data_IF_607536858850
#
_entry.id   IF_607536858850
#
_cell.length_a   1.000
_cell.length_b   1.000
_cell.length_c   1.000
_cell.angle_alpha   90.00
_cell.angle_beta   90.00
_cell.angle_gamma   90.00
#
_symmetry.space_group_name_H-M   'P 1'
#
loop_
_entity.id
_entity.type
_entity.pdbx_description
1 polymer ?
#
# COMPACT_ATOMS: atom_id res chain seq x y z
N UNK A 1 54.90 -10.80 -16.88
CA UNK A 1 53.14 -11.49 -17.89
C UNK A 1 53.16 -10.26 -17.89
N UNK A 2 53.13 -9.19 -18.42
CA UNK A 2 52.92 -8.05 -18.92
C UNK A 2 53.11 -7.60 -20.46
N UNK A 3 52.27 -7.90 -21.41
CA UNK A 3 51.87 -7.81 -22.52
C UNK A 3 51.73 -6.31 -22.70
N UNK A 4 52.31 -5.44 -22.42
CA UNK A 4 51.84 -3.80 -22.49
C UNK A 4 50.97 -3.93 -24.37
N UNK A 5 49.89 -3.10 -24.66
CA UNK A 5 49.25 -3.05 -25.51
C UNK A 5 50.23 -2.14 -26.43
N UNK A 6 50.45 -2.59 -27.86
CA UNK A 6 51.34 -1.90 -28.25
C UNK A 6 51.13 -0.23 -28.87
N UNK A 7 51.84 0.48 -28.86
CA UNK A 7 50.98 2.25 -28.99
C UNK A 7 50.38 2.14 -30.80
N UNK A 8 51.31 1.12 -31.33
CA UNK A 8 50.73 0.92 -32.96
C UNK A 8 49.31 0.48 -32.94
N UNK A 9 48.93 -0.43 -32.21
CA UNK A 9 47.57 -0.84 -31.69
C UNK A 9 46.83 -0.04 -31.63
N UNK A 10 47.42 0.98 -30.81
CA UNK A 10 46.13 2.29 -30.10
C UNK A 10 45.81 3.02 -31.09
N UNK A 11 46.60 3.51 -32.46
CA UNK A 11 46.88 4.45 -33.26
C UNK A 11 45.77 3.71 -34.54
N UNK A 12 45.55 2.75 -34.67
CA UNK A 12 45.09 1.93 -35.56
C UNK A 12 43.36 1.56 -35.04
N UNK A 13 43.26 1.39 -33.97
CA UNK A 13 41.97 1.36 -33.22
C UNK A 13 41.37 2.79 -32.70
N UNK A 14 41.88 3.73 -32.69
CA UNK A 14 41.52 4.95 -32.09
C UNK A 14 40.30 5.39 -33.15
N UNK A 15 40.92 5.64 -34.48
CA UNK A 15 39.85 6.05 -35.47
C UNK A 15 38.64 4.82 -35.11
N UNK A 16 38.60 3.57 -35.14
CA UNK A 16 37.49 2.97 -34.86
C UNK A 16 36.77 2.50 -34.16
N UNK A 17 37.11 2.99 -32.81
CA UNK A 17 36.60 3.66 -31.46
C UNK A 17 35.88 5.12 -30.99
N UNK A 18 36.41 5.86 -31.87
CA UNK A 18 35.93 7.35 -32.17
C UNK A 18 34.82 6.86 -33.22
N UNK A 19 35.10 6.81 -34.60
CA UNK A 19 34.07 6.57 -35.23
C UNK A 19 32.27 5.97 -34.48
N UNK A 20 33.21 4.67 -33.98
CA UNK A 20 31.75 4.24 -32.99
C UNK A 20 31.07 4.61 -31.52
N UNK A 21 32.04 5.53 -30.98
CA UNK A 21 31.93 6.35 -29.92
C UNK A 21 30.67 7.44 -30.53
N UNK A 22 31.23 7.94 -31.65
CA UNK A 22 30.31 9.76 -32.52
C UNK A 22 28.74 8.95 -32.92
N UNK A 23 28.89 7.67 -33.54
CA UNK A 23 27.64 6.74 -33.48
C UNK A 23 26.44 7.59 -33.28
N UNK A 24 25.49 8.16 -33.51
CA UNK A 24 24.18 9.17 -33.43
C UNK A 24 23.42 8.10 -32.24
N UNK A 25 22.91 6.66 -32.27
CA UNK A 25 22.93 5.35 -31.38
C UNK A 25 23.78 5.51 -30.48
N UNK A 26 24.24 5.64 -30.12
CA UNK A 26 25.87 4.96 -29.05
C UNK A 26 25.33 6.42 -27.96
N UNK A 27 25.49 7.77 -29.32
CA UNK A 27 25.82 8.97 -28.15
C UNK A 27 23.93 9.07 -27.57
N UNK A 28 22.86 8.58 -27.94
CA UNK A 28 22.03 8.57 -27.60
C UNK A 28 21.53 7.75 -26.92
N UNK A 29 22.19 6.78 -26.85
CA UNK A 29 22.06 5.79 -25.62
C UNK A 29 22.99 5.90 -24.34
N UNK A 30 24.11 6.81 -24.44
CA UNK A 30 24.92 7.42 -23.00
C UNK A 30 24.32 7.78 -22.88
N UNK A 31 23.88 9.01 -23.47
CA UNK A 31 22.85 10.21 -22.63
C UNK A 31 21.32 9.32 -21.88
N UNK A 32 20.82 8.76 -22.29
CA UNK A 32 19.70 7.80 -21.80
C UNK A 32 20.35 7.29 -20.78
N UNK A 33 21.60 6.37 -20.39
CA UNK A 33 22.03 5.98 -19.43
C UNK A 33 22.22 6.74 -18.04
N UNK A 34 23.16 8.04 -18.65
CA UNK A 34 23.31 8.97 -17.85
C UNK A 34 22.60 9.86 -17.03
N UNK A 35 21.16 10.09 -17.70
CA UNK A 35 19.98 10.01 -17.20
C UNK A 35 19.39 9.12 -16.39
N UNK A 36 19.29 8.27 -16.67
CA UNK A 36 18.44 6.92 -15.92
C UNK A 36 19.23 6.84 -14.30
N UNK A 37 20.64 7.03 -14.70
CA UNK A 37 22.20 6.64 -13.27
C UNK A 37 21.79 8.18 -12.15
N UNK A 38 21.53 9.18 -12.84
CA UNK A 38 21.30 10.65 -12.50
C UNK A 38 20.33 10.52 -11.52
N UNK A 39 19.43 9.97 -12.10
CA UNK A 39 17.61 9.72 -11.15
C UNK A 39 17.98 9.13 -10.06
N UNK A 40 18.36 7.81 -10.78
CA UNK A 40 18.66 6.91 -9.40
C UNK A 40 19.48 7.50 -8.28
N UNK A 41 20.78 7.77 -8.72
CA UNK A 41 21.40 8.56 -7.11
C UNK A 41 20.96 9.74 -6.71
N UNK A 42 20.18 10.95 -7.86
CA UNK A 42 19.45 11.68 -6.54
C UNK A 42 18.73 11.41 -5.85
N UNK A 43 17.87 10.02 -6.17
CA UNK A 43 16.52 9.93 -5.09
C UNK A 43 17.69 8.87 -4.08
N UNK A 44 18.41 7.93 -4.79
CA UNK A 44 19.21 6.78 -3.39
C UNK A 44 19.84 7.25 -2.73
N UNK A 45 20.07 8.92 -2.47
CA UNK A 45 21.05 9.53 -2.02
C UNK A 45 19.93 11.02 -1.19
N UNK A 46 18.98 10.85 -1.78
CA UNK A 46 18.13 12.01 -0.81
C UNK A 46 16.91 11.12 -0.45
N UNK A 47 15.81 10.85 -0.94
CA UNK A 47 14.30 10.29 -0.35
C UNK A 47 14.38 9.43 0.19
N UNK A 48 15.65 8.19 -0.56
CA UNK A 48 15.55 6.72 0.20
C UNK A 48 16.93 6.68 0.34
N UNK A 49 17.79 7.34 1.12
CA UNK A 49 18.60 7.35 2.05
C UNK A 49 19.00 6.61 3.07
N UNK A 50 20.02 5.42 2.92
CA UNK A 50 19.76 4.67 4.33
C UNK A 50 20.50 3.32 4.11
N UNK A 51 20.29 2.50 5.30
CA UNK A 51 20.65 0.87 4.78
C UNK A 51 20.21 0.13 5.03
N UNK A 52 18.42 0.44 5.89
CA UNK A 52 17.80 -0.84 5.80
C UNK A 52 17.44 -1.15 4.93
N UNK A 53 16.64 -2.32 4.75
CA UNK A 53 16.67 -3.62 4.01
C UNK A 53 15.17 -2.54 3.26
N UNK A 54 14.50 -2.12 4.21
CA UNK A 54 13.31 -1.28 3.34
C UNK A 54 13.83 -0.11 2.53
N UNK A 55 14.53 0.21 2.70
CA UNK A 55 15.02 1.58 1.91
C UNK A 55 16.09 0.58 0.36
N UNK A 56 16.72 -0.43 0.92
CA UNK A 56 17.24 -1.13 -0.45
C UNK A 56 15.76 -1.44 -1.43
N UNK A 57 15.16 -2.19 -0.93
CA UNK A 57 14.11 -2.90 -1.62
C UNK A 57 13.47 -1.24 -2.44
N UNK A 58 13.20 -0.04 -1.49
CA UNK A 58 12.69 1.17 -2.43
C UNK A 58 13.48 1.74 -3.52
N UNK A 59 15.12 1.54 -3.01
CA UNK A 59 15.88 1.58 -3.69
C UNK A 59 16.26 0.95 -5.87
N UNK A 60 15.43 0.06 -5.34
CA UNK A 60 15.37 -1.25 -6.54
C UNK A 60 14.34 -0.51 -7.31
N UNK A 61 13.53 -0.44 -6.75
CA UNK A 61 12.26 0.48 -7.77
C UNK A 61 12.57 1.93 -8.28
N UNK A 62 13.75 2.64 -8.18
CA UNK A 62 13.49 3.91 -8.66
C UNK A 62 14.10 3.90 -10.20
N UNK A 63 14.65 3.22 -10.79
CA UNK A 63 15.32 3.42 -12.21
C UNK A 63 13.71 2.43 -13.03
N UNK A 64 13.15 0.96 -12.28
CA UNK A 64 12.02 0.86 -12.84
C UNK A 64 10.30 1.84 -12.95
N UNK A 65 10.45 2.97 -11.53
CA UNK A 65 9.29 3.05 -11.82
C UNK A 65 9.15 4.57 -12.70
N UNK A 66 10.90 5.21 -12.63
CA UNK A 66 11.25 6.30 -13.88
C UNK A 66 11.08 5.88 -15.41
N UNK A 67 11.97 5.18 -15.69
CA UNK A 67 11.52 4.54 -16.62
C UNK A 67 10.16 4.12 -17.62
N UNK A 68 9.14 3.60 -16.46
CA UNK A 68 7.93 3.08 -16.75
C UNK A 68 7.17 4.41 -16.89
N UNK A 69 7.47 5.39 -16.29
CA UNK A 69 7.28 6.51 -16.56
C UNK A 69 7.19 7.22 -17.57
N UNK A 70 8.60 7.70 -18.26
CA UNK A 70 8.86 8.00 -19.15
C UNK A 70 7.98 6.81 -20.62
N UNK A 71 8.30 5.79 -20.33
CA UNK A 71 7.74 4.81 -21.57
C UNK A 71 6.53 4.87 -21.54
N UNK A 72 5.88 4.64 -20.55
CA UNK A 72 4.19 5.03 -20.92
C UNK A 72 3.61 6.19 -21.07
N UNK A 73 4.23 7.26 -21.00
CA UNK A 73 3.79 8.37 -21.37
C UNK A 73 4.26 8.82 -23.02
N UNK A 74 5.54 8.66 -23.36
CA UNK A 74 6.00 8.60 -24.74
C UNK A 74 5.67 7.84 -25.87
N UNK A 75 4.30 6.77 -25.02
CA UNK A 75 3.97 5.64 -26.36
C UNK A 75 2.84 6.15 -26.34
N UNK A 76 1.85 6.63 -25.92
CA UNK A 76 0.66 7.72 -26.06
C UNK A 76 0.01 8.06 -27.00
N UNK A 77 1.56 8.76 -28.05
CA UNK A 77 1.17 9.73 -29.64
C UNK A 77 1.06 8.22 -30.50
N UNK A 78 1.79 7.10 -30.01
CA UNK A 78 1.49 5.42 -31.40
C UNK A 78 0.44 5.20 -30.82
N UNK A 79 0.37 4.90 -29.66
CA UNK A 79 -1.01 4.09 -29.26
C UNK A 79 -2.41 5.25 -30.13
N UNK A 80 -2.02 6.54 -29.91
CA UNK A 80 -3.36 6.99 -30.72
C UNK A 80 -3.35 6.92 -32.58
N UNK A 81 -1.86 6.96 -32.76
CA UNK A 81 -2.04 6.88 -34.15
C UNK A 81 -2.54 5.25 -34.90
N UNK A 82 -1.92 4.42 -33.73
CA UNK A 82 -2.59 3.51 -34.43
C UNK A 82 -3.67 3.22 -34.62
N UNK A 83 -4.82 3.75 -33.61
CA UNK A 83 -6.51 3.89 -33.38
C UNK A 83 -7.05 4.93 -34.87
N UNK A 84 -6.26 6.01 -34.22
CA UNK A 84 -6.50 6.76 -35.80
C UNK A 84 -6.02 6.53 -37.40
N UNK A 85 -5.44 5.34 -37.49
CA UNK A 85 -5.21 4.83 -38.79
C UNK A 85 -5.94 3.43 -38.56
N UNK A 86 -6.97 3.16 -37.74
CA UNK A 86 -7.81 2.33 -37.80
C UNK A 86 -6.83 1.08 -37.69
N UNK A 87 -5.70 0.74 -36.90
CA UNK A 87 -4.99 -0.08 -36.88
C UNK A 87 -4.37 -0.67 -38.22
N UNK A 88 -4.68 -0.08 -39.34
CA UNK A 88 -3.33 -0.31 -40.40
C UNK A 88 -2.01 0.33 -40.26
N UNK A 89 -1.63 -0.51 -40.11
CA UNK A 89 0.19 -0.19 -39.90
C UNK A 89 0.92 0.52 -41.26
N UNK A 90 -0.21 0.45 -42.66
CA UNK A 90 0.48 0.81 -43.37
C UNK A 90 0.88 2.44 -43.70
N UNK A 91 -0.22 2.68 -42.77
CA UNK A 91 -0.82 4.26 -42.33
C UNK A 91 0.11 5.02 -40.75
N UNK A 92 0.09 4.20 -40.39
CA UNK A 92 0.99 4.42 -39.10
C UNK A 92 2.34 5.20 -39.20
N UNK A 93 2.66 6.14 -38.38
CA UNK A 93 3.67 7.03 -38.73
C UNK A 93 4.41 6.44 -37.79
N UNK A 94 6.00 6.50 -38.13
CA UNK A 94 7.19 5.40 -37.49
C UNK A 94 7.85 6.61 -36.80
N UNK A 95 7.77 8.10 -37.00
CA UNK A 95 8.84 8.81 -36.37
C UNK A 95 10.33 8.36 -35.53
N UNK A 96 10.48 7.52 -37.03
CA UNK A 96 11.95 6.22 -35.94
C UNK A 96 13.01 7.23 -35.83
N UNK A 97 13.78 8.67 -36.29
CA UNK A 97 14.64 9.40 -36.06
C UNK A 97 14.78 9.92 -35.00
N UNK A 98 13.37 10.25 -34.89
CA UNK A 98 13.18 11.94 -33.70
C UNK A 98 12.69 11.30 -32.67
N UNK A 99 11.77 9.97 -32.32
CA UNK A 99 11.32 9.64 -30.98
C UNK A 99 11.08 8.17 -31.01
N UNK A 100 10.88 7.33 -32.03
CA UNK A 100 10.52 5.77 -31.68
C UNK A 100 12.02 5.19 -31.65
N UNK A 101 13.22 5.56 -32.19
CA UNK A 101 14.31 4.92 -31.91
C UNK A 101 14.94 5.27 -30.15
N UNK A 102 15.20 6.85 -30.38
CA UNK A 102 15.47 7.37 -28.91
C UNK A 102 14.80 6.71 -27.87
N UNK A 103 13.30 6.57 -28.30
CA UNK A 103 12.61 6.01 -27.00
C UNK A 103 13.35 4.45 -26.87
N UNK A 104 13.29 3.56 -27.79
CA UNK A 104 13.98 2.11 -27.80
C UNK A 104 15.46 2.35 -26.90
N UNK A 105 16.11 3.30 -27.86
CA UNK A 105 17.55 3.39 -27.08
C UNK A 105 17.53 3.98 -25.40
N UNK A 106 16.36 4.70 -24.97
CA UNK A 106 16.35 5.00 -23.78
C UNK A 106 15.59 3.56 -22.71
N UNK A 107 14.68 2.98 -23.16
CA UNK A 107 14.34 1.66 -22.89
C UNK A 107 15.89 0.72 -22.61
N UNK A 108 15.99 0.64 -23.64
CA UNK A 108 18.10 -0.36 -23.66
C UNK A 108 19.10 -0.05 -22.54
N UNK A 109 19.23 1.46 -22.07
CA UNK A 109 19.81 2.29 -20.99
C UNK A 109 19.29 2.00 -20.12
N UNK A 110 17.45 2.33 -20.20
CA UNK A 110 17.11 1.87 -18.60
C UNK A 110 17.31 0.32 -18.00
N UNK A 111 17.19 -1.03 -19.23
CA UNK A 111 17.56 -2.31 -19.02
C UNK A 111 19.25 -2.32 -18.58
N UNK A 112 20.01 -1.78 -19.28
CA UNK A 112 21.46 -1.51 -19.01
C UNK A 112 21.56 -1.53 -17.28
N UNK A 113 20.91 -0.17 -16.87
CA UNK A 113 21.28 0.39 -15.72
C UNK A 113 20.72 -0.13 -14.37
N UNK A 114 19.56 -1.21 -14.82
CA UNK A 114 18.99 -1.82 -13.73
C UNK A 114 19.91 -2.99 -13.41
N UNK A 115 20.36 -3.65 -14.75
CA UNK A 115 21.08 -4.83 -14.86
C UNK A 115 21.82 -4.12 -14.01
N UNK A 116 23.19 -3.34 -14.00
CA UNK A 116 24.46 -3.49 -13.49
C UNK A 116 24.25 -2.73 -12.05
N UNK A 117 22.94 -1.46 -11.40
CA UNK A 117 22.65 -1.05 -10.64
C UNK A 117 22.29 -2.40 -9.81
N UNK A 118 21.23 -3.29 -10.33
CA UNK A 118 20.81 -4.33 -9.20
C UNK A 118 22.12 -5.42 -9.14
N UNK A 119 23.30 -5.76 -9.85
CA UNK A 119 24.50 -6.58 -9.32
C UNK A 119 24.87 -5.68 -8.18
N UNK A 120 25.04 -4.39 -8.35
CA UNK A 120 25.84 -3.93 -7.30
C UNK A 120 25.49 -3.23 -6.14
N UNK A 121 23.92 -2.74 -6.10
CA UNK A 121 23.20 -1.91 -5.03
C UNK A 121 21.96 -2.92 -3.92
N UNK A 122 21.32 -3.40 -5.15
CA UNK A 122 19.92 -4.53 -4.57
C UNK A 122 20.20 -5.77 -5.34
N UNK A 123 20.97 -6.85 -5.35
CA UNK A 123 21.22 -8.23 -6.32
C UNK A 123 20.00 -8.84 -5.35
N UNK A 124 19.72 -8.42 -4.57
CA UNK A 124 18.44 -9.72 -3.28
C UNK A 124 17.48 -9.43 -3.82
N UNK A 125 17.25 -8.29 -4.35
CA UNK A 125 15.57 -7.80 -4.90
C UNK A 125 15.47 -8.18 -6.30
N UNK A 126 16.57 -8.15 -7.43
CA UNK A 126 15.98 -8.56 -8.68
C UNK A 126 15.68 -9.92 -9.04
N UNK A 127 14.50 -9.95 -9.26
CA UNK A 127 14.00 -11.82 -9.71
C UNK A 127 14.92 -12.27 -10.62
N UNK A 128 15.09 -13.49 -10.73
CA UNK A 128 15.67 -13.89 -12.07
C UNK A 128 15.08 -13.70 -13.56
N UNK A 129 13.70 -14.51 -13.47
CA UNK A 129 12.65 -14.55 -14.23
C UNK A 129 12.24 -12.86 -14.97
N UNK A 130 11.59 -12.41 -13.98
CA UNK A 130 10.84 -10.91 -14.02
C UNK A 130 11.84 -9.98 -14.26
N UNK A 131 12.77 -10.00 -13.40
CA UNK A 131 14.39 -9.09 -13.85
C UNK A 131 15.68 -9.69 -14.62
N UNK A 132 16.34 -10.45 -14.47
CA UNK A 132 17.48 -10.70 -15.03
C UNK A 132 16.94 -11.38 -16.48
N UNK A 133 16.23 -12.42 -16.48
CA UNK A 133 16.36 -12.82 -17.80
C UNK A 133 15.16 -11.57 -19.15
N UNK A 134 14.68 -11.64 -18.23
CA UNK A 134 13.67 -10.61 -19.02
C UNK A 134 14.36 -9.11 -19.46
N UNK A 135 15.29 -8.69 -18.93
CA UNK A 135 15.65 -7.50 -18.96
C UNK A 135 16.85 -7.59 -20.25
N UNK A 136 17.23 -9.11 -19.62
CA UNK A 136 18.51 -9.48 -20.70
C UNK A 136 17.77 -9.60 -22.16
N UNK A 137 17.08 -10.37 -22.29
CA UNK A 137 15.99 -10.60 -23.88
C UNK A 137 16.07 -9.63 -24.18
N UNK A 138 15.03 -8.86 -23.57
CA UNK A 138 14.23 -7.45 -24.37
C UNK A 138 15.57 -6.75 -24.17
N UNK A 139 16.66 -6.97 -23.87
CA UNK A 139 17.73 -5.69 -24.13
C UNK A 139 18.20 -5.85 -25.82
N UNK A 140 18.14 -7.57 -26.10
CA UNK A 140 18.88 -8.38 -27.31
C UNK A 140 17.53 -7.86 -28.05
N UNK A 141 16.60 -7.96 -27.95
CA UNK A 141 15.29 -7.61 -29.04
C UNK A 141 15.19 -6.11 -29.46
N UNK A 142 15.61 -4.93 -28.31
CA UNK A 142 15.55 -4.05 -28.86
C UNK A 142 16.61 -3.13 -29.41
N UNK A 143 17.66 -4.12 -29.57
CA UNK A 143 19.08 -3.94 -30.71
C UNK A 143 18.29 -4.34 -31.91
N UNK A 144 17.42 -5.47 -31.98
CA UNK A 144 17.38 -6.23 -33.14
C UNK A 144 15.89 -5.51 -33.61
N UNK A 145 14.93 -5.34 -33.13
CA UNK A 145 13.86 -3.95 -33.59
C UNK A 145 14.25 -2.60 -34.20
N UNK A 146 15.29 -2.46 -33.16
CA UNK A 146 15.86 -1.07 -34.25
C UNK A 146 16.45 -1.55 -35.41
N UNK A 147 17.45 -2.20 -35.72
CA UNK A 147 18.13 -2.50 -37.13
C UNK A 147 16.79 -2.76 -37.84
N UNK A 148 15.52 -3.62 -37.67
CA UNK A 148 14.75 -3.82 -38.47
C UNK A 148 13.68 -2.76 -39.14
N UNK A 149 13.83 -1.99 -37.94
CA UNK A 149 12.96 -0.33 -38.20
C UNK A 149 11.09 -1.00 -37.52
N UNK A 150 11.61 -1.90 -36.68
CA UNK A 150 10.03 -2.02 -35.74
C UNK A 150 10.54 -1.16 -34.38
N UNK A 151 11.04 -0.17 -34.18
CA UNK A 151 10.83 0.65 -33.00
C UNK A 151 9.58 1.30 -32.60
N UNK A 152 8.94 2.28 -33.70
CA UNK A 152 7.50 2.18 -33.31
C UNK A 152 6.81 1.27 -33.33
N UNK A 153 6.81 0.08 -33.67
CA UNK A 153 5.73 -0.83 -33.17
C UNK A 153 6.07 -1.35 -31.77
N UNK A 154 7.20 -1.22 -30.81
CA UNK A 154 8.06 -1.05 -30.23
C UNK A 154 7.26 -0.15 -29.13
N UNK A 155 7.53 0.73 -29.46
CA UNK A 155 6.82 2.31 -28.83
C UNK A 155 5.40 2.47 -28.45
N UNK A 156 4.47 1.75 -29.43
CA UNK A 156 3.24 1.19 -28.91
C UNK A 156 3.23 0.51 -27.70
N UNK A 157 4.06 -0.66 -27.63
CA UNK A 157 4.06 -1.50 -26.52
C UNK A 157 4.29 -1.14 -25.33
N UNK A 158 5.21 -0.10 -25.51
CA UNK A 158 5.58 0.48 -23.90
C UNK A 158 4.81 0.84 -23.08
N UNK A 159 3.42 1.59 -23.62
CA UNK A 159 1.91 1.66 -22.97
C UNK A 159 1.81 1.02 -21.97
N UNK A 160 2.23 -0.38 -22.23
CA UNK A 160 2.03 -1.81 -21.33
C UNK A 160 2.84 -1.35 -19.91
N UNK A 161 4.16 -0.50 -19.75
CA UNK A 161 4.60 -0.17 -18.37
C UNK A 161 3.73 0.54 -17.53
N UNK A 162 2.60 1.23 -17.96
CA UNK A 162 1.47 2.01 -17.02
C UNK A 162 1.42 1.19 -15.63
N UNK A 163 0.61 -0.01 -15.65
CA UNK A 163 1.42 -1.33 -14.54
C UNK A 163 1.90 -0.83 -13.67
N UNK A 164 3.47 -0.95 -14.30
CA UNK A 164 4.27 -1.28 -13.77
C UNK A 164 5.08 0.11 -12.79
N UNK A 165 4.48 1.00 -13.56
CA UNK A 165 4.65 2.85 -12.86
C UNK A 165 3.88 2.71 -11.96
N UNK A 166 2.65 2.60 -11.91
CA UNK A 166 1.98 2.60 -10.80
C UNK A 166 1.66 1.49 -9.67
N UNK A 167 2.11 0.87 -9.92
CA UNK A 167 3.21 0.05 -8.72
C UNK A 167 4.72 0.13 -7.77
N UNK A 168 5.30 0.72 -9.35
CA UNK A 168 6.31 1.34 -8.67
C UNK A 168 6.65 2.54 -7.45
N UNK A 169 5.69 3.57 -8.15
CA UNK A 169 5.20 4.44 -7.26
C UNK A 169 4.45 4.34 -5.74
N UNK A 170 3.84 3.07 -5.86
CA UNK A 170 2.86 2.77 -4.37
C UNK A 170 4.15 2.06 -3.61
N UNK A 171 5.45 1.58 -4.15
CA UNK A 171 6.42 1.04 -3.50
C UNK A 171 7.26 2.04 -2.50
N UNK A 172 7.51 2.74 -3.49
CA UNK A 172 8.74 3.95 -3.20
C UNK A 172 7.62 4.77 -2.32
N UNK A 173 6.09 4.92 -1.81
CA UNK A 173 5.11 6.04 -1.52
C UNK A 173 3.97 4.98 -1.39
N UNK A 174 3.71 4.28 -0.46
CA UNK A 174 3.00 3.51 0.29
C UNK A 174 1.20 4.27 0.46
N UNK A 175 1.27 5.52 0.01
CA UNK A 175 0.29 6.66 0.12
C UNK A 175 -0.47 6.61 -0.95
N UNK A 176 0.04 6.02 -1.95
CA UNK A 176 -0.08 6.02 -3.53
C UNK A 176 -0.38 4.61 -4.19
N UNK A 177 -0.09 3.48 -3.13
CA UNK A 177 -0.59 2.19 -3.62
C UNK A 177 -2.19 2.23 -3.94
N UNK A 178 -2.84 1.74 -5.00
CA UNK A 178 -3.97 1.11 -5.12
C UNK A 178 -3.90 -0.19 -6.07
N UNK A 179 -4.35 -1.16 -5.33
CA UNK A 179 -4.61 -2.89 -5.71
C UNK A 179 -5.44 -2.33 -7.35
N UNK A 180 -6.55 -1.67 -6.77
CA UNK A 180 -7.35 -1.70 -8.21
C UNK A 180 -7.11 -0.51 -9.53
N UNK A 181 -5.71 0.39 -9.17
CA UNK A 181 -5.17 1.39 -10.24
C UNK A 181 -4.40 0.48 -10.65
N UNK A 182 -3.36 -0.60 -10.11
CA UNK A 182 -2.78 -1.46 -10.91
C UNK A 182 -3.30 -2.56 -11.52
N UNK A 183 -4.16 -3.49 -11.07
CA UNK A 183 -4.97 -4.34 -11.54
C UNK A 183 -5.60 -3.73 -12.68
N UNK A 184 -6.51 -2.62 -12.55
CA UNK A 184 -7.29 -2.36 -13.96
C UNK A 184 -6.78 -1.72 -15.16
N UNK A 185 -5.51 -1.50 -14.89
CA UNK A 185 -4.15 -0.26 -16.07
C UNK A 185 -3.22 -1.28 -16.53
N UNK A 186 -3.49 -3.05 -15.78
CA UNK A 186 -2.62 -4.08 -15.96
C UNK A 186 -3.86 -4.65 -16.99
N UNK A 187 -5.25 -4.75 -16.60
CA UNK A 187 -5.70 -5.70 -17.59
C UNK A 187 -6.03 -5.05 -18.91
N UNK A 188 -6.02 -3.45 -19.02
CA UNK A 188 -6.26 -2.89 -19.54
C UNK A 188 -5.18 -2.78 -20.90
N UNK A 189 -3.88 -2.32 -20.43
CA UNK A 189 -2.67 -2.69 -21.30
C UNK A 189 -2.08 -3.44 -21.86
N UNK A 190 -1.98 -4.25 -20.30
CA UNK A 190 -1.33 -5.98 -20.85
C UNK A 190 -2.06 -6.89 -21.15
N UNK A 191 -3.63 -6.74 -21.08
CA UNK A 191 -4.56 -8.08 -22.07
C UNK A 191 -5.27 -7.10 -23.22
N UNK A 192 -5.75 -5.97 -22.87
CA UNK A 192 -7.09 -5.57 -23.95
C UNK A 192 -5.90 -5.04 -24.83
N UNK A 193 -5.52 -3.99 -24.45
CA UNK A 193 -4.10 -3.28 -25.77
C UNK A 193 -3.30 -4.35 -26.02
N UNK A 194 -2.89 -5.12 -25.57
CA UNK A 194 -1.75 -6.33 -26.31
C UNK A 194 -2.86 -6.89 -27.35
N UNK A 195 -4.07 -7.39 -27.03
CA UNK A 195 -4.20 -8.60 -28.09
C UNK A 195 -5.17 -7.81 -29.32
N UNK A 196 -5.23 -6.03 -29.39
CA UNK A 196 -5.64 -5.72 -30.09
C UNK A 196 -4.29 -5.14 -31.03
N UNK A 197 -3.38 -4.98 -30.36
CA UNK A 197 -1.89 -5.09 -31.45
C UNK A 197 -1.49 -6.25 -31.98
N UNK A 198 -2.11 -8.20 -31.35
CA UNK A 198 -1.70 -8.90 -31.71
C UNK A 198 -2.53 -9.06 -33.07
N UNK A 199 -4.11 -8.89 -32.74
CA UNK A 199 -4.95 -8.58 -34.13
C UNK A 199 -4.76 -8.39 -35.02
N UNK A 200 -4.22 -6.77 -34.59
CA UNK A 200 -3.77 -5.16 -35.63
C UNK A 200 -2.16 -6.14 -36.60
N UNK A 201 -1.55 -6.95 -35.68
CA UNK A 201 -0.11 -7.60 -36.39
C UNK A 201 -0.86 -8.59 -37.41
N UNK A 202 -1.55 -9.67 -37.23
CA UNK A 202 -2.65 -10.75 -37.63
C UNK A 202 -3.66 -10.13 -39.06
N UNK A 203 -3.32 -8.57 -39.16
CA UNK A 203 -4.06 -8.62 -40.52
C UNK A 203 -2.92 -8.41 -41.45
N UNK A 204 -3.40 -8.11 -42.76
CA UNK A 204 -2.11 -8.06 -44.01
C UNK A 204 -1.58 -6.88 -43.83
N UNK A 205 -1.88 -5.47 -43.32
CA UNK A 205 -1.30 -4.57 -43.35
C UNK A 205 -0.28 -4.92 -41.54
N UNK A 206 -0.23 -5.80 -41.09
CA UNK A 206 0.40 -5.93 -39.99
C UNK A 206 1.83 -6.30 -40.78
N UNK A 207 2.13 -7.08 -41.52
CA UNK A 207 3.25 -6.80 -42.48
C UNK A 207 4.25 -6.24 -42.57
N UNK A 208 3.53 -4.99 -42.63
CA UNK A 208 4.28 -3.74 -42.98
C UNK A 208 4.37 -2.66 -41.95
N UNK A 209 4.81 -3.07 -40.89
CA UNK A 209 4.92 -2.15 -39.71
C UNK A 209 6.49 -2.04 -40.54
N UNK A 210 7.46 -2.23 -40.86
CA UNK A 210 8.28 -1.85 -41.28
C UNK A 210 7.95 -1.28 -43.17
N UNK A 211 7.92 -0.64 -43.91
CA UNK A 211 6.83 -0.14 -45.53
C UNK A 211 7.88 -0.87 -46.06
N UNK A 212 9.29 -0.84 -45.96
CA UNK A 212 9.69 -1.20 -46.79
C UNK A 212 10.60 -3.03 -47.02
N UNK A 213 10.37 -3.40 -45.97
CA UNK A 213 10.44 -4.66 -45.26
C UNK A 213 9.33 -5.47 -44.89
N UNK A 214 8.43 -5.74 -45.48
CA UNK A 214 7.67 -6.73 -44.94
C UNK A 214 8.08 -8.06 -43.90
N UNK A 215 7.33 -8.04 -42.82
CA UNK A 215 7.60 -9.31 -42.12
C UNK A 215 6.51 -9.54 -41.25
N UNK A 216 6.71 -10.89 -40.85
CA UNK A 216 5.28 -11.42 -39.92
C UNK A 216 6.31 -11.47 -38.78
N UNK A 217 7.76 -11.28 -38.50
CA UNK A 217 8.01 -11.63 -37.14
C UNK A 217 7.73 -10.37 -35.65
N UNK A 218 7.02 -9.20 -36.15
CA UNK A 218 6.48 -8.58 -34.68
C UNK A 218 4.77 -9.02 -34.62
N UNK A 219 4.23 -9.70 -35.22
CA UNK A 219 3.54 -10.55 -34.84
C UNK A 219 3.83 -11.94 -34.02
N UNK A 220 4.66 -12.65 -34.10
CA UNK A 220 5.45 -13.38 -33.49
C UNK A 220 5.75 -12.95 -31.66
N UNK A 221 6.76 -11.79 -31.77
CA UNK A 221 7.18 -11.33 -31.09
C UNK A 221 5.95 -10.80 -29.99
N UNK A 222 4.92 -10.27 -30.52
CA UNK A 222 3.75 -10.59 -29.54
C UNK A 222 2.79 -11.30 -29.34
N UNK A 223 2.74 -12.20 -29.93
CA UNK A 223 1.99 -13.68 -29.59
C UNK A 223 3.19 -14.09 -28.46
N UNK A 224 4.24 -13.90 -28.29
CA UNK A 224 4.91 -14.81 -27.62
C UNK A 224 5.30 -14.25 -26.38
N UNK A 225 5.00 -12.83 -26.17
CA UNK A 225 5.22 -12.18 -24.92
C UNK A 225 3.70 -12.38 -24.47
N UNK A 226 2.60 -12.33 -24.69
CA UNK A 226 1.46 -12.62 -24.58
C UNK A 226 0.90 -13.51 -23.62
N UNK A 227 1.67 -14.84 -23.37
CA UNK A 227 1.31 -15.63 -22.52
C UNK A 227 1.55 -15.61 -20.99
N UNK A 228 3.01 -14.97 -21.39
CA UNK A 228 3.59 -14.27 -19.73
C UNK A 228 2.45 -13.56 -19.02
N UNK A 229 2.30 -12.40 -20.06
CA UNK A 229 0.84 -11.63 -19.45
C UNK A 229 -0.36 -11.99 -18.93
N UNK A 230 -0.79 -13.10 -19.34
CA UNK A 230 -1.99 -13.93 -19.18
C UNK A 230 -2.15 -14.11 -17.53
N UNK A 231 -0.35 -15.00 -17.34
CA UNK A 231 -0.36 -16.16 -16.02
C UNK A 231 -0.14 -14.78 -14.96
N UNK A 232 0.34 -13.35 -15.47
CA UNK A 232 0.24 -12.07 -14.30
C UNK A 232 -1.02 -11.50 -14.37
N UNK A 233 -1.63 -11.48 -14.99
CA UNK A 233 -3.38 -10.96 -14.99
C UNK A 233 -4.14 -11.37 -14.18
N UNK A 234 -4.30 -13.31 -14.27
CA UNK A 234 -4.58 -14.05 -13.11
C UNK A 234 -4.32 -13.85 -11.58
N UNK A 235 -3.23 -14.03 -11.68
CA UNK A 235 -2.01 -13.25 -10.42
C UNK A 235 -2.73 -12.22 -9.81
N UNK A 236 -2.71 -11.23 -10.45
CA UNK A 236 -3.55 -9.45 -10.24
C UNK A 236 -4.85 -9.93 -9.98
N UNK A 237 -5.43 -10.30 -10.53
CA UNK A 237 -7.13 -10.12 -10.19
C UNK A 237 -7.24 -11.10 -9.08
N UNK A 238 -6.81 -12.58 -8.71
CA UNK A 238 -6.68 -13.53 -7.96
C UNK A 238 -6.30 -13.08 -6.53
N UNK A 239 -5.03 -11.69 -6.48
CA UNK A 239 -4.73 -10.84 -5.41
C UNK A 239 -5.18 -10.16 -5.11
N UNK A 240 -5.71 -9.25 -5.75
CA UNK A 240 -6.94 -8.28 -5.91
C UNK A 240 -8.36 -8.75 -4.62
N UNK A 241 -8.60 -10.44 -5.34
CA UNK A 241 -9.33 -10.72 -5.02
C UNK A 241 -9.62 -11.30 -3.47
N UNK A 242 -8.30 -11.58 -2.69
CA UNK A 242 -7.71 -11.88 -1.95
C UNK A 242 -7.93 -11.21 -0.93
N UNK A 243 -7.54 -9.93 -1.15
CA UNK A 243 -7.12 -8.65 -0.59
C UNK A 243 -8.46 -7.88 0.22
N UNK A 244 -9.32 -8.18 -0.68
CA UNK A 244 -10.70 -7.60 -0.71
C UNK A 244 -11.43 -8.43 0.15
N UNK A 245 -11.29 -9.54 -0.03
CA UNK A 245 -11.96 -10.41 1.03
C UNK A 245 -11.28 -10.29 2.52
N UNK A 246 -10.21 -10.58 2.33
CA UNK A 246 -8.78 -10.00 3.81
C UNK A 246 -9.92 -8.47 4.98
N UNK A 247 -10.09 -7.75 3.55
CA UNK A 247 -10.43 -6.36 4.01
C UNK A 247 -12.19 -6.44 4.36
N UNK A 248 -12.64 -7.04 3.53
CA UNK A 248 -14.39 -7.00 3.72
C UNK A 248 -14.34 -7.60 5.63
N UNK A 249 -13.18 -9.48 5.57
CA UNK A 249 -13.21 -9.68 6.71
C UNK A 249 -12.90 -8.82 8.30
N UNK A 250 -12.06 -8.40 8.25
CA UNK A 250 -11.74 -7.33 8.75
C UNK A 250 -12.98 -6.09 9.14
N UNK A 251 -13.04 -5.36 8.63
CA UNK A 251 -13.95 -4.78 8.45
C UNK A 251 -15.67 -5.00 9.37
N UNK A 252 -15.92 -6.49 8.71
CA UNK A 252 -16.66 -7.37 9.43
C UNK A 252 -16.59 -7.55 11.37
N UNK A 253 -15.50 -7.93 11.33
CA UNK A 253 -14.77 -8.04 12.26
C UNK A 253 -14.67 -6.88 13.52
N UNK A 254 -14.36 -5.85 12.85
CA UNK A 254 -14.39 -4.40 13.32
C UNK A 254 -16.20 -3.83 13.54
N UNK A 255 -16.44 -4.32 13.08
CA UNK A 255 -18.31 -3.74 13.15
C UNK A 255 -18.49 -5.17 14.18
N UNK A 256 -18.54 -5.79 14.35
CA UNK A 256 -18.77 -7.07 15.57
C UNK A 256 -18.26 -6.44 16.94
N UNK A 257 -17.12 -6.03 16.37
CA UNK A 257 -16.39 -5.60 17.89
C UNK A 257 -16.80 -4.31 18.24
N UNK A 258 -17.13 -3.25 17.27
CA UNK A 258 -18.09 -2.43 18.08
C UNK A 258 -19.52 -2.74 18.59
N UNK A 259 -19.88 -3.09 17.93
CA UNK A 259 -21.37 -4.06 18.26
C UNK A 259 -21.58 -4.19 19.68
N UNK A 260 -20.24 -5.30 19.76
CA UNK A 260 -20.41 -5.86 21.51
C UNK A 260 -19.74 -4.63 22.43
N UNK A 261 -18.71 -3.45 21.74
CA UNK A 261 -18.34 -2.68 23.10
C UNK A 261 -19.81 -1.79 23.02
N UNK A 262 -20.95 -1.27 22.51
CA UNK A 262 -21.77 -0.41 22.55
C UNK A 262 -22.97 -1.47 23.42
N UNK A 263 -23.13 -3.14 23.33
CA UNK A 263 -24.07 -3.80 24.08
C UNK A 263 -23.30 -3.78 25.76
N UNK A 264 -21.65 -3.85 25.80
CA UNK A 264 -21.38 -3.84 26.89
C UNK A 264 -21.61 -2.53 27.44
N UNK A 265 -21.65 -1.25 26.99
CA UNK A 265 -21.67 -0.18 27.10
C UNK A 265 -22.94 0.06 27.57
N UNK A 266 -23.98 -0.55 27.12
CA UNK A 266 -25.13 -0.49 27.62
C UNK A 266 -25.50 -0.94 28.90
N UNK A 267 -25.12 -1.95 29.26
CA UNK A 267 -25.34 -3.09 30.55
C UNK A 267 -24.45 -2.01 30.90
N UNK A 268 -23.13 -1.24 31.17
CA UNK A 268 -22.78 -0.74 32.21
C UNK A 268 -23.63 0.74 32.81
N UNK A 269 -24.14 1.41 31.69
CA UNK A 269 -25.43 2.32 32.04
C UNK A 269 -26.10 1.85 32.83
N UNK A 270 -26.74 0.76 32.31
CA UNK A 270 -28.41 0.04 32.68
C UNK A 270 -27.71 -0.59 34.55
N UNK A 271 -26.68 -1.03 34.74
CA UNK A 271 -26.18 -1.12 35.84
C UNK A 271 -25.92 0.16 36.79
N UNK A 272 -25.75 0.94 36.21
CA UNK A 272 -25.37 2.44 37.33
C UNK A 272 -26.87 3.15 37.66
N UNK A 273 -27.62 2.65 36.51
CA UNK A 273 -28.92 3.69 37.02
C UNK A 273 -29.52 2.42 37.74
N UNK A 274 -29.67 1.07 38.04
CA UNK A 274 -30.16 0.54 38.98
C UNK A 274 -29.91 1.09 40.02
N UNK A 275 -28.23 0.82 40.24
CA UNK A 275 -27.90 1.87 41.35
C UNK A 275 -27.71 2.64 41.70
N UNK A 276 -28.67 3.73 41.10
CA UNK A 276 -28.97 5.10 41.50
C UNK A 276 -30.26 4.79 41.57
N UNK A 277 -31.30 4.47 41.32
CA UNK A 277 -32.34 4.29 41.35
C UNK A 277 -32.91 3.56 43.24
N UNK A 278 -32.16 2.54 43.04
CA UNK A 278 -32.19 1.69 44.65
C UNK A 278 -31.87 2.48 45.46
N UNK A 279 -30.94 3.52 45.38
CA UNK A 279 -30.18 4.32 46.45
C UNK A 279 -31.45 5.48 46.68
N UNK A 280 -32.21 6.16 45.61
CA UNK A 280 -33.41 6.57 45.99
C UNK A 280 -34.72 6.51 47.06
N UNK A 281 -34.86 4.84 46.89
CA UNK A 281 -35.50 3.85 47.57
C UNK A 281 -34.90 3.35 48.53
N UNK A 282 -33.99 3.52 49.20
CA UNK A 282 -33.60 3.70 50.63
C UNK A 282 -33.73 4.64 51.22
N UNK A 283 -33.44 5.93 50.66
CA UNK A 283 -33.92 7.18 51.16
C UNK A 283 -35.15 7.24 52.26
N UNK A 284 -36.15 6.92 50.78
CA UNK A 284 -38.29 6.79 51.40
C UNK A 284 -37.71 5.66 52.22
N UNK A 285 -36.94 4.69 52.34
CA UNK A 285 -37.53 4.34 53.45
C UNK A 285 -36.76 4.44 55.20
N UNK A 286 -36.21 5.56 55.30
CA UNK A 286 -36.30 5.75 56.43
C UNK A 286 -34.73 5.17 57.30
N UNK A 287 -33.90 4.39 56.89
CA UNK A 287 -32.87 4.23 57.92
C UNK A 287 -32.15 4.37 58.33
N UNK A 288 -30.88 4.33 59.46
CA UNK A 288 -30.52 5.43 60.53
C UNK A 288 -29.47 5.81 59.84
N UNK A 289 -29.55 7.41 59.84
CA UNK A 289 -28.54 8.14 59.16
C UNK A 289 -27.07 7.65 59.01
N UNK A 290 -26.40 7.52 59.87
CA UNK A 290 -25.02 7.14 59.94
C UNK A 290 -24.63 6.02 58.61
N UNK A 291 -25.56 4.80 58.72
CA UNK A 291 -25.40 3.86 58.25
C UNK A 291 -26.00 3.60 56.80
N UNK A 292 -26.58 4.96 56.29
CA UNK A 292 -27.80 5.25 55.18
C UNK A 292 -26.16 6.19 54.43
N UNK A 293 -25.62 6.97 55.32
CA UNK A 293 -24.41 8.33 54.20
C UNK A 293 -23.40 7.05 54.07
N UNK A 294 -23.29 6.24 54.47
CA UNK A 294 -21.52 5.37 54.23
C UNK A 294 -22.27 4.57 52.61
N UNK A 295 -23.49 4.10 53.01
CA UNK A 295 -23.66 3.05 52.22
C UNK A 295 -23.93 3.88 50.70
N UNK A 296 -24.54 5.25 50.67
CA UNK A 296 -25.05 5.84 49.66
C UNK A 296 -23.64 6.46 48.84
N UNK A 297 -22.50 6.81 49.39
CA UNK A 297 -21.48 7.20 48.99
C UNK A 297 -20.77 6.29 48.35
N UNK A 298 -20.61 5.12 48.99
CA UNK A 298 -20.17 3.42 48.25
C UNK A 298 -21.61 3.37 46.50
N UNK A 299 -22.51 3.95 46.96
CA UNK A 299 -23.50 3.38 46.02
C UNK A 299 -22.47 4.41 44.38
N UNK A 300 -22.84 5.41 44.54
CA UNK A 300 -22.79 7.12 44.24
C UNK A 300 -21.02 6.58 43.52
N UNK A 301 -20.83 6.26 44.34
CA UNK A 301 -19.19 5.75 43.73
C UNK A 301 -18.85 4.88 42.49
N UNK A 302 -19.44 3.90 42.95
CA UNK A 302 -19.84 2.63 42.31
C UNK A 302 -20.00 2.78 41.10
N UNK A 303 -21.64 3.54 40.77
CA UNK A 303 -21.89 4.07 39.65
C UNK A 303 -21.20 5.01 38.95
N UNK A 304 -20.50 6.10 39.47
CA UNK A 304 -19.48 6.84 38.70
C UNK A 304 -18.25 6.15 38.27
N UNK A 305 -17.87 5.10 38.82
CA UNK A 305 -16.98 4.23 37.64
C UNK A 305 -17.42 3.34 36.49
N UNK A 306 -19.12 2.91 36.95
CA UNK A 306 -19.65 1.98 36.16
C UNK A 306 -20.16 3.09 34.27
N UNK A 307 -20.20 4.24 34.64
CA UNK A 307 -20.41 4.86 33.64
C UNK A 307 -19.29 5.57 33.33
N UNK A 308 -17.69 5.79 33.89
CA UNK A 308 -16.64 6.22 33.56
C UNK A 308 -16.31 4.82 32.71
N UNK A 309 -16.07 3.52 32.98
CA UNK A 309 -16.37 2.15 32.29
C UNK A 309 -17.02 2.22 30.90
N UNK A 310 -18.12 2.63 30.88
CA UNK A 310 -19.03 2.78 29.57
C UNK A 310 -18.22 3.48 28.62
N UNK A 311 -17.91 5.03 29.23
CA UNK A 311 -17.43 6.08 28.36
C UNK A 311 -16.50 5.78 28.20
N UNK A 312 -15.57 5.30 28.53
CA UNK A 312 -14.29 4.10 28.29
C UNK A 312 -13.89 3.41 27.13
N UNK A 313 -14.81 2.25 26.96
CA UNK A 313 -15.12 0.95 26.14
C UNK A 313 -15.65 2.14 24.53
N UNK A 314 -16.63 2.87 24.93
CA UNK A 314 -17.07 3.39 23.82
C UNK A 314 -15.83 4.29 23.22
N UNK A 315 -15.26 4.62 23.74
CA UNK A 315 -13.85 6.12 23.18
C UNK A 315 -13.16 5.17 22.64
N UNK A 316 -12.84 3.65 22.86
CA UNK A 316 -12.21 2.97 22.50
C UNK A 316 -12.32 2.11 21.57
N UNK A 317 -13.80 1.82 21.01
CA UNK A 317 -14.34 1.08 20.15
C UNK A 317 -14.29 2.31 18.95
N UNK A 318 -15.09 3.54 18.54
CA UNK A 318 -15.75 4.22 18.03
C UNK A 318 -15.01 5.78 18.09
N UNK A 319 -13.74 6.16 18.32
CA UNK A 319 -13.30 7.19 19.45
C UNK A 319 -13.70 8.53 18.16
N UNK A 320 -13.60 9.21 17.05
CA UNK A 320 -13.98 10.07 16.32
C UNK A 320 -15.68 10.34 16.18
N UNK A 321 -16.16 9.14 16.04
CA UNK A 321 -17.65 9.52 15.40
C UNK A 321 -18.31 9.51 17.54
N UNK A 322 -17.69 8.84 18.26
CA UNK A 322 -18.50 8.91 19.56
C UNK A 322 -17.47 10.58 20.20
N UNK A 323 -16.84 10.75 19.88
CA UNK A 323 -16.15 12.52 20.54
C UNK A 323 -17.56 13.33 19.96
N UNK A 324 -17.42 13.32 18.57
CA UNK A 324 -18.21 14.33 17.94
C UNK A 324 -20.12 14.06 18.28
N UNK A 325 -20.49 12.93 18.56
CA UNK A 325 -21.19 12.55 18.84
C UNK A 325 -21.33 13.32 20.60
N UNK A 326 -20.38 13.21 21.60
CA UNK A 326 -20.37 13.67 22.53
C UNK A 326 -20.70 15.10 22.72
N UNK A 327 -20.00 15.59 21.62
CA UNK A 327 -19.82 17.35 21.61
C UNK A 327 -20.93 17.96 21.06
N UNK A 328 -21.86 17.59 20.08
CA UNK A 328 -22.85 17.84 19.84
C UNK A 328 -24.23 17.61 20.74
N UNK A 329 -24.33 16.48 21.74
CA UNK A 329 -24.78 16.17 22.74
C UNK A 329 -24.29 17.52 23.78
N UNK A 330 -23.53 18.37 24.29
CA UNK A 330 -23.25 18.98 25.20
C UNK A 330 -23.26 20.15 24.71
N UNK A 331 -23.80 20.91 23.29
CA UNK A 331 -23.69 21.71 22.66
C UNK A 331 -24.86 22.13 22.50
N UNK A 332 -26.26 20.89 22.33
CA UNK A 332 -27.37 20.41 22.28
C UNK A 332 -27.95 20.88 23.61
N UNK A 333 -27.30 20.47 25.00
CA UNK A 333 -27.80 21.11 25.97
C UNK A 333 -27.49 22.35 26.09
N UNK A 334 -26.45 23.35 26.01
CA UNK A 334 -26.30 23.95 26.33
C UNK A 334 -27.14 25.41 25.82
N UNK A 335 -27.76 24.99 24.05
CA UNK A 335 -28.60 25.26 23.23
C UNK A 335 -30.13 25.54 23.86
N UNK A 336 -30.54 24.35 24.70
CA UNK A 336 -31.83 24.50 25.28
C UNK A 336 -31.91 24.85 27.14
N UNK A 337 -30.29 25.86 27.19
CA UNK A 337 -30.45 26.57 28.19
C UNK A 337 -30.19 25.14 29.59
N UNK A 338 -29.82 24.18 29.48
CA UNK A 338 -29.58 22.86 30.63
C UNK A 338 -28.04 22.91 30.44
N UNK A 339 -27.82 23.35 32.08
CA UNK A 339 -26.09 22.74 32.57
C UNK A 339 -26.17 21.26 32.35
N UNK A 340 -25.42 20.71 32.16
CA UNK A 340 -24.49 19.42 32.12
C UNK A 340 -24.27 18.83 33.08
N UNK A 341 -24.49 19.58 34.32
CA UNK A 341 -24.20 19.36 35.53
C UNK A 341 -25.50 19.29 36.58
N UNK A 342 -26.48 19.29 35.74
CA UNK A 342 -27.95 19.09 36.38
C UNK A 342 -28.71 17.61 35.59
N UNK A 343 -28.38 16.73 34.76
CA UNK A 343 -28.38 15.83 34.06
C UNK A 343 -27.89 14.62 35.11
N UNK A 344 -28.49 13.54 34.86
CA UNK A 344 -28.04 11.98 35.11
C UNK A 344 -26.72 12.10 34.85
N UNK A 345 -25.57 10.95 35.22
CA UNK A 345 -24.08 11.05 34.75
C UNK A 345 -24.11 9.89 33.76
N UNK A 346 -25.23 9.16 33.78
CA UNK A 346 -25.73 7.54 32.78
C UNK A 346 -26.04 9.04 31.50
N UNK A 347 -27.46 9.72 32.23
CA UNK A 347 -27.91 10.08 30.56
C UNK A 347 -27.24 10.62 29.74
N UNK A 348 -26.13 11.59 29.74
CA UNK A 348 -25.30 12.14 28.71
C UNK A 348 -24.15 11.48 27.84
N UNK A 349 -24.09 10.37 28.81
CA UNK A 349 -23.45 8.97 27.48
C UNK A 349 -24.50 8.57 27.01
N UNK A 350 -25.43 7.74 27.52
CA UNK A 350 -26.56 7.17 26.18
C UNK A 350 -27.44 8.08 25.91
N UNK A 351 -27.17 9.69 26.03
CA UNK A 351 -27.86 10.60 24.73
C UNK A 351 -26.70 10.44 23.80
N UNK A 352 -25.51 10.74 23.75
CA UNK A 352 -24.04 10.64 23.20
C UNK A 352 -24.59 9.26 22.09
N UNK A 353 -25.31 8.27 23.08
CA UNK A 353 -24.70 6.93 22.38
C UNK A 353 -26.05 6.93 21.45
N UNK A 354 -26.98 7.34 21.82
CA UNK A 354 -28.03 7.28 20.75
C UNK A 354 -28.20 8.53 19.52
N UNK A 355 -27.48 9.21 19.88
CA UNK A 355 -27.11 9.93 18.94
C UNK A 355 -26.03 9.27 17.75
N UNK A 356 -24.70 8.78 18.15
CA UNK A 356 -23.58 7.74 17.73
C UNK A 356 -24.60 6.60 16.44
N UNK A 357 -25.44 6.34 17.82
CA UNK A 357 -26.27 5.25 16.80
C UNK A 357 -27.50 5.65 15.86
N UNK A 358 -27.89 6.78 15.58
CA UNK A 358 -28.82 7.34 15.00
C UNK A 358 -28.13 7.86 13.93
N UNK A 359 -26.60 8.54 13.71
CA UNK A 359 -26.05 9.04 12.78
C UNK A 359 -25.43 7.89 12.34
N UNK A 360 -25.17 6.76 12.61
CA UNK A 360 -24.36 5.28 11.78
C UNK A 360 -24.79 5.18 10.69
N UNK A 361 -25.95 5.69 10.51
CA UNK A 361 -27.03 5.54 9.60
C UNK A 361 -27.12 5.86 7.89
N UNK A 362 -25.95 7.42 8.63
CA UNK A 362 -26.34 8.10 7.51
C UNK A 362 -25.04 8.54 6.61
N UNK A 363 -23.54 8.12 7.04
CA UNK A 363 -22.07 8.29 7.02
C UNK A 363 -21.14 7.34 7.21
N UNK A 364 -21.15 6.60 6.03
CA UNK A 364 -20.20 5.17 5.51
C UNK A 364 -19.02 6.46 5.32
N UNK A 365 -18.00 6.73 6.19
CA UNK A 365 -16.56 6.69 5.79
C UNK A 365 -15.62 7.23 7.36
N UNK A 366 -15.14 5.75 7.61
CA UNK A 366 -14.40 6.05 8.71
C UNK A 366 -13.42 4.76 8.01
N UNK A 367 -12.22 5.63 7.15
CA UNK A 367 -11.19 5.24 6.27
C UNK A 367 -9.99 4.40 7.36
N UNK A 368 -10.15 3.08 6.83
CA UNK A 368 -9.43 1.74 7.20
C UNK A 368 -8.37 2.64 8.21
N UNK A 369 -8.26 2.22 9.67
CA UNK A 369 -6.30 1.94 9.65
C UNK A 369 -5.45 0.86 9.57
N UNK A 370 -5.18 0.87 8.61
CA UNK A 370 -4.01 -0.10 8.29
C UNK A 370 -3.09 -0.20 9.44
N UNK A 371 -3.19 -1.32 9.98
CA UNK A 371 -2.08 -1.06 10.86
C UNK A 371 -0.77 -2.18 9.62
N UNK A 372 -0.01 -0.77 9.33
CA UNK A 372 0.98 -1.75 8.41
C UNK A 372 1.44 -2.39 8.99
N UNK A 373 1.70 -3.61 9.61
CA UNK A 373 1.91 -5.06 9.97
C UNK A 373 1.28 -6.20 9.82
N UNK A 374 1.32 -6.88 9.26
CA UNK A 374 1.81 -8.06 8.85
C UNK A 374 0.89 -8.19 7.64
N UNK A 375 1.80 -8.22 6.00
CA UNK A 375 1.20 -9.42 4.97
C UNK A 375 0.92 -8.51 3.97
N UNK A 376 1.72 -7.24 3.94
CA UNK A 376 2.08 -6.17 2.41
C UNK A 376 2.41 -6.85 1.36
N UNK A 377 2.89 -8.06 1.42
CA UNK A 377 4.41 -8.52 0.48
C UNK A 377 3.50 -9.67 -0.46
N UNK A 378 2.85 -10.09 -0.75
CA UNK A 378 2.12 -11.27 -1.54
C UNK A 378 2.07 -11.14 -2.98
N UNK A 379 1.69 -9.71 -3.38
CA UNK A 379 2.01 -9.28 -5.05
C UNK A 379 3.28 -8.98 -5.46
N UNK A 380 4.18 -8.08 -4.44
CA UNK A 380 5.48 -7.33 -4.31
C UNK A 380 6.59 -8.64 -4.21
N UNK A 381 6.31 -9.98 -3.12
CA UNK A 381 7.07 -10.45 -2.91
C UNK A 381 6.95 -11.62 -4.17
N UNK A 382 6.10 -11.60 -5.25
CA UNK A 382 6.44 -12.60 -6.38
C UNK A 382 7.41 -11.86 -7.43
N UNK A 383 7.05 -10.60 -7.29
CA UNK A 383 8.21 -9.67 -8.17
C UNK A 383 9.52 -9.12 -7.75
N UNK A 384 9.68 -9.71 -6.29
CA UNK A 384 10.54 -9.84 -5.42
C UNK A 384 10.60 -10.78 -4.27
N UNK A 385 11.11 -12.21 -4.74
CA UNK A 385 11.29 -13.28 -3.80
C UNK A 385 12.52 -12.68 -2.23
N UNK A 386 12.13 -12.00 -1.74
CA UNK A 386 12.99 -12.22 -0.03
C UNK A 386 12.25 -11.67 1.06
N UNK A 387 11.66 -12.67 1.66
CA UNK A 387 11.62 -11.62 3.07
C UNK A 387 12.27 -12.61 4.37
N UNK A 388 12.95 -11.62 5.38
CA UNK A 388 13.34 -12.59 6.33
C UNK A 388 14.03 -11.24 7.13
N UNK A 389 13.02 -11.41 8.56
CA UNK A 389 12.70 -10.67 9.83
C UNK A 389 13.16 -9.26 10.23
N UNK A 390 12.88 -8.43 11.10
CA UNK A 390 12.59 -8.40 11.70
C UNK A 390 11.54 -7.28 12.78
N UNK A 391 10.52 -6.61 13.43
CA UNK A 391 9.99 -5.85 14.12
C UNK A 391 10.51 -6.01 15.46
N UNK A 392 10.99 -4.70 16.06
CA UNK A 392 11.68 -4.34 17.10
C UNK A 392 10.39 -3.76 18.05
N UNK A 393 10.50 -4.23 19.05
CA UNK A 393 9.42 -3.36 20.44
C UNK A 393 9.62 -2.54 20.78
N UNK A 394 8.87 -1.33 20.51
CA UNK A 394 9.15 -0.15 21.55
C UNK A 394 8.62 -0.03 22.93
N UNK A 395 9.17 0.52 23.93
CA UNK A 395 8.05 0.00 25.35
C UNK A 395 6.86 0.65 25.35
N UNK A 396 6.07 0.85 26.32
CA UNK A 396 4.77 1.12 26.63
C UNK A 396 5.41 2.60 27.42
N UNK A 397 4.66 3.66 27.33
CA UNK A 397 4.69 4.90 27.98
C UNK A 397 2.87 5.60 28.06
N UNK A 398 3.10 5.96 29.51
CA UNK A 398 1.76 6.22 30.13
C UNK A 398 0.93 7.32 28.85
N UNK A 399 -0.31 7.10 29.45
CA UNK A 399 -1.51 7.63 28.99
C UNK A 399 -1.73 9.29 29.24
N UNK A 400 -2.92 9.70 28.85
CA UNK A 400 -3.58 11.47 29.08
C UNK A 400 -4.73 11.35 29.90
N UNK A 401 -4.83 11.80 30.92
CA UNK A 401 -6.17 12.04 31.42
C UNK A 401 -7.23 13.10 30.84
N UNK A 402 -8.07 12.77 30.59
CA UNK A 402 -9.09 13.66 30.16
C UNK A 402 -10.56 13.68 31.20
N UNK A 403 -10.90 15.24 31.19
CA UNK A 403 -12.39 14.93 32.06
C UNK A 403 -13.48 14.76 30.88
N UNK A 404 -14.60 14.33 31.36
CA UNK A 404 -15.65 14.53 30.25
C UNK A 404 -16.84 15.04 30.91
N UNK A 405 -16.75 15.21 32.30
CA UNK A 405 -17.85 16.17 32.98
C UNK A 405 -18.03 15.58 34.10
N UNK A 406 -18.81 16.18 35.41
CA UNK A 406 -19.11 15.96 36.80
C UNK A 406 -18.04 14.85 37.63
N UNK A 407 -16.67 15.28 37.77
CA UNK A 407 -15.91 15.00 37.99
C UNK A 407 -15.32 13.36 37.59
N UNK A 408 -16.05 12.66 35.93
CA UNK A 408 -15.78 11.69 35.48
C UNK A 408 -14.30 11.51 34.27
N UNK A 409 -13.42 11.34 35.05
CA UNK A 409 -11.96 11.38 34.44
C UNK A 409 -11.57 9.84 33.47
N UNK A 410 -11.51 10.33 32.70
CA UNK A 410 -10.96 8.73 31.67
C UNK A 410 -9.68 8.59 31.63
N UNK A 411 -8.77 7.42 31.55
CA UNK A 411 -7.15 7.92 31.47
C UNK A 411 -7.07 7.42 29.77
N UNK A 412 -6.73 8.09 28.90
CA UNK A 412 -6.75 7.99 27.47
C UNK A 412 -5.84 7.55 26.79
N UNK A 413 -5.19 6.40 25.98
CA UNK A 413 -4.13 6.44 24.81
C UNK A 413 -3.37 7.70 24.46
N UNK A 414 -2.29 8.26 24.18
CA UNK A 414 -2.11 9.78 23.42
C UNK A 414 -1.81 9.09 22.01
N UNK A 415 -3.02 9.93 21.79
CA UNK A 415 -3.26 10.19 20.28
C UNK A 415 -1.85 11.09 19.61
N UNK A 416 -1.05 10.47 18.72
CA UNK A 416 0.35 11.26 18.42
C UNK A 416 -0.66 12.28 16.93
N UNK A 417 -0.64 12.96 17.06
CA UNK A 417 -1.13 14.52 16.06
C UNK A 417 -0.14 14.18 15.10
N UNK A 418 -0.58 13.84 13.53
CA UNK A 418 -0.09 14.09 11.89
C UNK A 418 0.70 15.51 11.55
N UNK A 419 1.91 15.21 11.45
CA UNK A 419 2.67 16.11 11.34
C UNK A 419 2.34 16.93 9.89
N UNK A 420 1.96 16.28 9.55
CA UNK A 420 1.23 16.96 8.02
C UNK A 420 0.09 16.18 7.29
N UNK A 421 -1.00 16.42 7.02
CA UNK A 421 -1.84 15.82 6.32
C UNK A 421 -2.23 14.49 5.80
N UNK A 422 -2.23 13.64 6.98
CA UNK A 422 -1.76 11.86 6.43
C UNK A 422 -2.76 11.40 8.28
N UNK A 423 -3.15 10.25 7.61
CA UNK A 423 -3.89 9.39 8.66
C UNK A 423 -2.93 9.44 10.10
N UNK A 424 -4.15 9.74 11.08
CA UNK A 424 -4.22 9.97 12.52
C UNK A 424 -3.97 8.27 12.89
N UNK A 425 -2.35 8.35 13.43
CA UNK A 425 -1.71 6.69 14.24
C UNK A 425 -2.57 6.59 15.36
N UNK A 426 -3.45 6.07 15.99
CA UNK A 426 -3.81 5.60 16.92
C UNK A 426 -3.08 4.51 17.90
N UNK A 427 -2.50 4.66 18.99
CA UNK A 427 -1.69 4.10 19.34
C UNK A 427 -2.25 3.01 20.21
N UNK A 428 -3.47 1.76 20.19
CA UNK A 428 -3.99 1.63 20.71
C UNK A 428 -3.16 0.47 21.61
N UNK A 429 -2.66 0.42 23.03
CA UNK A 429 -2.73 -1.03 23.95
C UNK A 429 -3.29 -2.35 23.08
N UNK A 430 -3.05 -3.07 22.53
CA UNK A 430 -3.49 -4.36 22.48
C UNK A 430 -3.75 -4.85 23.33
N UNK A 431 -5.18 -5.23 23.84
CA UNK A 431 -5.35 -6.06 25.61
C UNK A 431 -4.31 -7.62 24.88
N UNK A 432 -3.75 -7.55 25.81
CA UNK A 432 -2.71 -8.81 25.82
C UNK A 432 -3.69 -9.06 27.60
N UNK A 433 -4.49 -10.07 27.40
CA UNK A 433 -5.24 -10.40 28.38
C UNK A 433 -4.30 -10.76 29.46
N UNK A 434 -4.25 -10.00 30.58
CA UNK A 434 -3.76 -10.37 31.81
C UNK A 434 -4.26 -11.10 32.55
N UNK A 435 -5.35 -12.05 31.83
CA UNK A 435 -5.07 -13.45 32.55
C UNK A 435 -4.22 -14.20 33.39
N UNK A 436 -4.20 -13.42 34.33
CA UNK A 436 -3.14 -14.03 35.86
C UNK A 436 -4.06 -15.03 36.39
N UNK A 437 -5.30 -15.60 36.12
CA UNK A 437 -5.95 -16.78 36.80
C UNK A 437 -6.47 -17.49 35.63
N UNK A 438 -5.65 -18.22 35.92
CA UNK A 438 -5.60 -19.81 35.62
C UNK A 438 -4.35 -20.82 36.34
N UNK A 439 -4.92 -22.14 36.57
CA UNK A 439 -3.86 -22.74 36.56
C UNK A 439 -2.88 -22.74 36.38
N UNK A 440 -1.37 -23.27 36.90
CA UNK A 440 -0.18 -23.67 36.35
C UNK A 440 -0.13 -23.90 34.95
N UNK A 441 -1.30 -25.08 35.06
CA UNK A 441 -1.35 -26.33 33.40
C UNK A 441 -1.76 -25.39 32.67
N UNK A 442 -3.27 -24.21 32.77
CA UNK A 442 -3.38 -23.56 31.64
C UNK A 442 -2.34 -22.15 31.01
N UNK A 443 -1.52 -21.77 32.01
CA UNK A 443 -0.67 -21.17 31.52
C UNK A 443 0.71 -21.79 30.99
N UNK A 444 0.85 -22.87 30.88
CA UNK A 444 2.09 -23.93 30.34
C UNK A 444 1.37 -23.87 28.91
N UNK A 445 0.26 -24.53 28.89
CA UNK A 445 -0.62 -24.25 27.51
C UNK A 445 -0.96 -23.60 26.76
N UNK A 446 -1.03 -22.03 27.29
CA UNK A 446 -1.10 -21.01 26.21
C UNK A 446 0.24 -20.51 26.10
N UNK A 447 0.95 -20.67 26.80
CA UNK A 447 2.34 -20.05 26.42
C UNK A 447 3.23 -21.14 25.39
N UNK A 448 2.84 -22.61 24.93
CA UNK A 448 3.00 -23.64 24.34
C UNK A 448 2.08 -23.51 22.86
N UNK A 449 0.99 -22.69 23.21
CA UNK A 449 0.18 -22.76 22.11
C UNK A 449 0.85 -21.39 20.87
N UNK A 450 1.00 -20.36 21.90
CA UNK A 450 2.19 -18.98 21.28
C UNK A 450 3.16 -19.16 20.79
N UNK A 451 4.06 -20.29 21.61
CA UNK A 451 5.71 -20.64 20.61
C UNK A 451 5.56 -21.94 19.67
N UNK A 452 3.99 -22.44 19.65
CA UNK A 452 3.76 -23.15 18.57
C UNK A 452 3.10 -22.48 17.20
N UNK A 453 2.08 -21.53 17.97
CA UNK A 453 2.02 -20.85 16.69
C UNK A 453 3.14 -20.02 16.14
N UNK A 454 3.81 -19.29 16.85
CA UNK A 454 5.28 -19.05 16.11
C UNK A 454 6.09 -19.95 15.46
N UNK A 455 6.32 -21.28 16.39
CA UNK A 455 6.96 -22.30 14.87
C UNK A 455 5.90 -22.66 14.14
N UNK A 456 4.76 -22.43 13.84
CA UNK A 456 4.42 -22.92 12.83
C UNK A 456 4.35 -22.24 11.45
N UNK A 457 5.07 -20.91 11.37
CA UNK A 457 5.65 -19.86 10.88
C UNK A 457 7.11 -20.57 9.82
N UNK A 458 7.98 -21.64 10.61
CA UNK A 458 8.88 -22.11 10.93
C UNK A 458 9.27 -22.88 9.64
N UNK A 459 8.06 -23.51 9.23
CA UNK A 459 8.59 -25.09 8.40
C UNK A 459 8.82 -24.84 6.92
N UNK A 460 9.94 -24.77 6.62
CA UNK A 460 10.50 -25.00 5.30
C UNK A 460 9.66 -26.39 4.50
N UNK A 461 8.85 -26.38 3.42
CA UNK A 461 9.59 -27.30 2.74
C UNK A 461 10.25 -27.27 1.36
N UNK A 462 11.09 -27.86 0.81
CA UNK A 462 11.53 -27.99 -0.23
C UNK A 462 11.45 -27.21 -1.75
#
# INVERSE_FOLDING_TARGET
MSRWVNVADMETLYPHIWEALTHPYIRQFLKSFFLVQGVYQLFACTLVAGKSDEQQRKRSWIITTFAAFCSSMMSIPFVFDLFWCHLDWRRVTEHRETIADPLTLFFMAYLSCDLVTGVFCYRKFVNLSSGWIHHIVYFLFCMYWIQKGWSHCFAINLCMELPTWIMGIGTLKPRFRSYWAFTTSFLSTRILLHLIIIYSLSVPSGNHVNKEAPSKMPLLFAVLAFPMHVIWAYKSVRGLRRRMKKLAEEAKAREKARLAAIDEATRLLDSADELELGHDDTRLAGAPSTRVTHRSMHAKARAMQLVSNAAYVLWHSAPEAWRQAYREELDFNKKQGIDPKDLRRSALVRRALARHLLHGNKRGHNVPLVKEDDEDDDLEDWMSITSLDSFDHDKPRKGLQVSIGKGIRINMPRELDPILHGQKYVVSEYPVDREASGSRRQRIVGQMRRRFEVARRDMVVF
#
